data_IF_701682681044
#
_entry.id   IF_701682681044
#
_cell.length_a   1.000
_cell.length_b   1.000
_cell.length_c   1.000
_cell.angle_alpha   90.00
_cell.angle_beta   90.00
_cell.angle_gamma   90.00
#
_symmetry.space_group_name_H-M   'P 1'
#
loop_
_entity.id
_entity.type
_entity.pdbx_description
1 polymer ?
#
# COMPACT_ATOMS: atom_id res chain seq x y z
N UNK A 1 15.99 5.77 -11.29
CA UNK A 1 17.06 7.27 -11.12
C UNK A 1 17.04 6.78 -9.31
N UNK A 2 18.49 7.30 -9.19
CA UNK A 2 18.08 7.44 -7.47
C UNK A 2 17.91 9.05 -6.93
N UNK A 3 18.48 8.81 -5.77
CA UNK A 3 17.79 10.24 -4.86
C UNK A 3 19.08 11.63 -5.53
N UNK A 4 20.01 11.04 -5.45
CA UNK A 4 21.16 12.50 -6.14
C UNK A 4 20.97 12.52 -7.24
N UNK A 5 20.51 12.11 -7.98
CA UNK A 5 20.36 12.14 -9.78
C UNK A 5 18.83 13.13 -9.63
N UNK A 6 17.44 12.07 -8.88
CA UNK A 6 16.57 13.34 -8.94
C UNK A 6 16.57 14.40 -8.47
N UNK A 7 17.25 14.39 -7.48
CA UNK A 7 17.96 16.26 -6.94
C UNK A 7 18.51 17.22 -7.92
N UNK A 8 19.28 16.57 -8.84
CA UNK A 8 19.93 17.23 -9.88
C UNK A 8 19.15 17.41 -10.89
N UNK A 9 18.36 16.71 -11.43
CA UNK A 9 17.85 16.97 -12.46
C UNK A 9 16.28 17.69 -12.22
N UNK A 10 15.83 17.89 -11.34
CA UNK A 10 14.47 19.01 -10.42
C UNK A 10 15.34 20.22 -10.09
N UNK A 11 16.96 20.00 -10.26
CA UNK A 11 17.47 21.57 -10.33
C UNK A 11 17.52 22.20 -11.61
N UNK A 12 18.21 21.12 -12.61
CA UNK A 12 18.71 21.13 -13.73
C UNK A 12 16.85 22.14 -14.90
N UNK A 13 16.10 21.26 -14.09
CA UNK A 13 14.31 21.81 -14.96
C UNK A 13 14.21 23.02 -14.70
N UNK A 14 14.12 22.89 -13.09
CA UNK A 14 13.68 24.72 -12.53
C UNK A 14 14.58 25.67 -13.08
N UNK A 15 16.06 25.15 -13.15
CA UNK A 15 17.13 26.42 -13.49
C UNK A 15 17.05 27.34 -12.12
N UNK A 16 17.35 26.21 -11.13
CA UNK A 16 16.83 26.77 -9.47
C UNK A 16 17.94 26.14 -8.36
N UNK A 17 18.29 26.70 -7.59
CA UNK A 17 19.06 26.02 -6.09
C UNK A 17 18.25 25.98 -5.11
N UNK A 18 17.34 25.30 -5.15
CA UNK A 18 16.47 24.95 -3.87
C UNK A 18 17.30 24.61 -2.75
N UNK A 19 16.76 24.79 -1.47
CA UNK A 19 17.48 23.83 -0.08
C UNK A 19 16.88 22.68 -0.11
N UNK A 20 17.65 21.99 0.28
CA UNK A 20 17.61 20.53 0.41
C UNK A 20 16.16 19.61 1.42
N UNK A 21 15.74 20.88 2.09
CA UNK A 21 14.73 20.45 2.98
C UNK A 21 13.05 20.92 2.10
N UNK A 22 13.70 21.80 1.59
CA UNK A 22 12.39 22.15 0.09
C UNK A 22 12.50 20.46 -1.07
N UNK A 23 13.32 20.55 -1.55
CA UNK A 23 13.30 19.38 -2.30
C UNK A 23 13.29 18.03 -2.14
N UNK A 24 13.60 18.10 -0.58
CA UNK A 24 12.98 16.18 0.16
C UNK A 24 11.15 16.61 0.32
N UNK A 25 10.70 18.04 0.84
CA UNK A 25 9.34 17.87 0.78
C UNK A 25 8.59 17.72 -0.75
N UNK A 26 9.27 17.95 -1.71
CA UNK A 26 8.66 18.00 -3.43
C UNK A 26 8.68 16.36 -3.58
N UNK A 27 9.52 15.78 -3.07
CA UNK A 27 10.07 14.35 -3.70
C UNK A 27 8.93 13.68 -2.35
N UNK A 28 9.03 13.93 -1.20
CA UNK A 28 8.06 13.38 -0.46
C UNK A 28 6.83 13.15 -0.91
N UNK A 29 6.33 14.69 -1.60
CA UNK A 29 4.70 14.52 -1.70
C UNK A 29 4.50 14.23 -3.08
N UNK A 30 5.15 13.92 -3.93
CA UNK A 30 5.43 13.41 -5.67
C UNK A 30 5.33 11.50 -4.76
N UNK A 31 5.93 11.44 -4.22
CA UNK A 31 5.92 10.10 -3.89
C UNK A 31 4.61 9.77 -2.82
N UNK A 32 4.13 10.24 -1.85
CA UNK A 32 2.79 10.19 -2.07
C UNK A 32 1.71 9.95 -2.16
N UNK A 33 1.54 10.81 -3.65
CA UNK A 33 0.70 10.84 -4.42
C UNK A 33 0.62 9.47 -5.16
N UNK A 34 1.91 9.39 -5.87
CA UNK A 34 1.81 7.77 -6.57
C UNK A 34 1.33 6.81 -5.97
N UNK A 35 2.32 6.77 -4.91
CA UNK A 35 1.53 5.26 -3.75
C UNK A 35 0.44 5.44 -3.45
N UNK A 36 -0.75 6.44 -2.82
CA UNK A 36 -2.17 6.46 -2.88
C UNK A 36 -3.11 6.17 -4.34
N UNK A 37 -2.29 6.69 -5.69
CA UNK A 37 -2.95 6.31 -6.84
C UNK A 37 -2.62 5.37 -7.35
N UNK A 38 -1.68 3.85 -6.95
CA UNK A 38 -1.30 3.05 -7.65
C UNK A 38 -1.00 1.85 -6.82
N UNK A 39 -1.69 0.36 -7.19
CA UNK A 39 -1.83 -0.64 -6.64
C UNK A 39 -0.92 -1.64 -7.36
N UNK A 40 0.34 -1.39 -6.53
CA UNK A 40 1.27 -2.41 -7.06
C UNK A 40 1.73 -3.74 -6.47
N UNK A 41 1.68 -4.79 -6.97
CA UNK A 41 3.14 -6.28 -5.82
C UNK A 41 3.74 -5.52 -5.67
N UNK A 42 4.99 -4.72 -5.94
CA UNK A 42 6.16 -3.86 -5.06
C UNK A 42 5.63 -3.01 -4.07
N UNK A 43 4.76 -2.63 -3.46
CA UNK A 43 3.64 -2.32 -2.71
C UNK A 43 3.42 -3.29 -1.59
N UNK A 44 3.93 -4.51 -1.63
CA UNK A 44 3.40 -5.46 -1.09
C UNK A 44 4.08 -6.13 -0.08
N UNK A 45 3.83 -6.61 1.24
CA UNK A 45 4.73 -6.83 2.22
C UNK A 45 3.88 -8.32 3.00
N UNK A 46 4.62 -8.93 3.39
CA UNK A 46 3.86 -10.83 4.40
C UNK A 46 4.65 -10.38 5.74
N UNK A 47 3.98 -10.29 6.68
CA UNK A 47 4.20 -10.35 8.20
C UNK A 47 3.69 -11.15 8.55
N UNK A 48 4.43 -12.24 9.71
CA UNK A 48 3.78 -12.98 10.78
C UNK A 48 3.42 -12.56 12.03
N UNK A 49 2.54 -13.01 12.60
CA UNK A 49 2.70 -12.51 14.23
C UNK A 49 1.64 -13.90 14.82
N UNK A 50 1.62 -13.50 16.16
CA UNK A 50 0.76 -14.33 17.04
C UNK A 50 -0.40 -14.13 17.35
N UNK A 51 -1.63 -14.70 17.46
CA UNK A 51 -2.63 -13.94 18.46
C UNK A 51 -2.88 -15.24 20.03
N UNK A 52 -3.11 -14.88 20.79
CA UNK A 52 -3.01 -15.20 21.92
C UNK A 52 -4.79 -15.98 22.28
N UNK A 53 -5.01 -16.89 22.99
CA UNK A 53 -6.03 -17.88 23.57
C UNK A 53 -7.01 -16.37 24.50
N UNK A 54 -8.05 -16.44 23.94
CA UNK A 54 -8.79 -15.73 25.16
C UNK A 54 -9.15 -13.92 24.30
N UNK A 55 -7.81 -13.29 23.22
CA UNK A 55 -7.89 -12.15 23.10
C UNK A 55 -8.45 -12.08 21.16
N UNK A 56 -9.40 -11.40 21.45
CA UNK A 56 -9.36 -11.16 20.43
C UNK A 56 -9.02 -10.09 19.16
N UNK A 57 -8.19 -9.14 20.03
CA UNK A 57 -8.17 -8.23 19.24
C UNK A 57 -6.27 -8.38 18.59
N UNK A 58 -5.77 -8.10 17.10
CA UNK A 58 -4.95 -8.34 16.81
C UNK A 58 -4.20 -7.13 15.97
N UNK A 59 -3.03 -6.69 16.57
CA UNK A 59 -2.16 -4.97 16.16
C UNK A 59 -1.69 -5.72 14.92
N UNK A 60 -2.07 -4.43 13.88
CA UNK A 60 -1.31 -4.52 12.58
C UNK A 60 0.36 -3.72 12.92
N UNK A 61 0.80 -4.12 11.88
CA UNK A 61 1.95 -3.91 11.55
C UNK A 61 1.97 -2.26 11.77
N UNK A 62 3.42 -1.12 12.01
CA UNK A 62 3.09 -0.20 12.04
C UNK A 62 3.81 1.04 10.59
N UNK A 63 3.52 -0.11 9.60
CA UNK A 63 3.55 0.43 8.31
C UNK A 63 2.50 -0.03 7.24
N UNK A 64 1.11 -0.40 8.01
CA UNK A 64 0.87 -1.32 7.23
C UNK A 64 -0.37 -0.05 7.23
N UNK A 65 -0.71 -0.08 5.49
CA UNK A 65 -1.79 0.71 5.11
C UNK A 65 -2.79 0.03 4.48
N UNK A 66 -3.10 -1.03 4.35
CA UNK A 66 -4.40 -2.19 3.78
C UNK A 66 -4.05 -3.33 3.60
N UNK A 67 -4.87 -4.49 4.03
CA UNK A 67 -5.04 -5.47 3.94
C UNK A 67 -5.48 -6.57 2.80
N UNK A 68 -4.28 -6.58 1.98
CA UNK A 68 -4.79 -7.73 1.12
C UNK A 68 -4.99 -9.30 1.57
N UNK A 69 -4.77 -9.74 2.57
CA UNK A 69 -4.49 -10.83 2.99
C UNK A 69 -4.76 -11.35 4.28
N UNK A 70 -5.63 -12.07 5.38
CA UNK A 70 -4.90 -12.47 6.48
C UNK A 70 -5.30 -13.67 6.94
N UNK A 71 -4.72 -14.79 7.23
CA UNK A 71 -4.67 -15.90 7.52
C UNK A 71 -4.23 -16.82 8.63
N UNK A 72 -5.11 -17.70 9.42
CA UNK A 72 -4.45 -17.90 10.59
C UNK A 72 -4.09 -19.39 10.25
N UNK A 73 -2.89 -19.72 11.05
CA UNK A 73 -2.09 -21.33 10.67
C UNK A 73 -2.65 -22.19 11.90
N UNK A 74 -3.21 -22.69 12.22
CA UNK A 74 -3.88 -23.31 12.62
C UNK A 74 -2.71 -25.35 13.43
N UNK A 75 -2.66 -26.04 14.21
CA UNK A 75 -1.80 -26.50 14.46
C UNK A 75 -0.99 -27.89 13.68
N UNK A 76 -1.72 -27.85 12.49
CA UNK A 76 -1.54 -28.41 11.62
C UNK A 76 -0.56 -28.12 10.36
N UNK A 77 -0.79 -26.45 10.47
CA UNK A 77 0.48 -25.47 9.59
C UNK A 77 -1.16 -25.79 8.11
N UNK A 78 -2.39 -25.52 8.37
CA UNK A 78 -3.23 -25.24 7.00
C UNK A 78 -3.48 -23.80 7.96
N UNK A 79 -3.36 -23.25 6.19
CA UNK A 79 -3.66 -21.63 6.16
C UNK A 79 -5.38 -21.36 6.06
N UNK A 80 -5.89 -20.89 7.00
CA UNK A 80 -6.90 -20.60 7.04
C UNK A 80 -7.34 -18.90 6.97
N UNK A 81 -7.84 -18.97 5.66
CA UNK A 81 -8.33 -17.18 5.15
C UNK A 81 -9.36 -16.88 5.64
N UNK A 82 -9.16 -15.78 6.47
CA UNK A 82 -10.04 -14.99 6.93
C UNK A 82 -11.07 -13.87 6.36
N UNK A 83 -12.14 -13.92 6.50
CA UNK A 83 -13.04 -12.91 5.47
C UNK A 83 -13.63 -11.68 6.38
N UNK A 84 -13.05 -10.53 5.48
CA UNK A 84 -13.73 -9.43 5.79
C UNK A 84 -14.60 -8.97 6.45
N UNK A 85 -15.12 -8.25 7.54
CA UNK A 85 -16.63 -8.26 7.92
C UNK A 85 -16.45 -7.04 7.99
N UNK A 86 -17.45 -6.16 8.54
CA UNK A 86 -17.82 -5.25 9.36
C UNK A 86 -17.82 -5.56 11.01
N UNK A 87 -17.19 -4.52 11.86
CA UNK A 87 -17.03 -5.10 13.34
C UNK A 87 -18.57 -5.03 13.87
N UNK A 88 -19.40 -4.65 13.59
CA UNK A 88 -20.67 -4.97 13.93
C UNK A 88 -21.56 -6.13 13.83
N UNK A 89 -20.90 -6.84 12.41
CA UNK A 89 -21.15 -8.24 12.32
C UNK A 89 -20.25 -9.17 12.95
N UNK A 90 -19.26 -8.63 13.75
CA UNK A 90 -18.04 -9.44 14.32
C UNK A 90 -18.76 -9.89 15.84
N UNK A 91 -19.40 -8.73 15.96
CA UNK A 91 -20.16 -8.57 17.53
C UNK A 91 -21.40 -8.93 17.77
N UNK A 92 -22.10 -9.13 16.39
CA UNK A 92 -23.61 -9.77 16.49
C UNK A 92 -23.25 -11.04 16.42
N UNK A 93 -22.61 -11.71 15.18
CA UNK A 93 -22.49 -13.02 15.07
C UNK A 93 -21.44 -13.71 16.77
N UNK A 94 -20.91 -12.92 17.63
CA UNK A 94 -19.63 -13.54 18.25
C UNK A 94 -20.28 -12.71 19.92
N UNK A 95 -21.32 -12.63 20.16
CA UNK A 95 -21.77 -11.64 21.27
C UNK A 95 -20.90 -11.80 22.91
N UNK A 96 -20.75 -13.20 22.99
CA UNK A 96 -20.10 -13.87 24.06
C UNK A 96 -18.84 -13.85 23.99
N UNK A 97 -18.16 -13.15 25.21
CA UNK A 97 -16.88 -13.63 25.41
C UNK A 97 -16.33 -15.04 25.33
N UNK A 98 -17.26 -15.83 25.57
CA UNK A 98 -17.10 -17.74 25.28
C UNK A 98 -17.27 -17.70 24.59
N UNK A 99 -17.61 -17.48 23.30
CA UNK A 99 -17.80 -17.50 21.56
C UNK A 99 -16.13 -17.59 21.13
N UNK A 100 -15.30 -18.69 21.88
CA UNK A 100 -14.03 -18.80 21.37
C UNK A 100 -13.79 -20.37 20.33
N UNK A 101 -13.27 -19.94 19.26
CA UNK A 101 -12.50 -20.97 18.24
C UNK A 101 -11.45 -20.59 17.27
N UNK A 102 -11.03 -21.49 16.31
CA UNK A 102 -10.65 -20.77 15.14
C UNK A 102 -10.95 -19.80 14.35
N UNK A 103 -10.10 -18.33 14.56
CA UNK A 103 -10.65 -17.34 13.70
C UNK A 103 -11.25 -17.51 12.13
N UNK A 104 -12.25 -17.07 11.99
CA UNK A 104 -12.83 -17.19 10.11
C UNK A 104 -12.98 -15.57 10.13
N UNK A 105 -13.27 -14.88 10.49
CA UNK A 105 -13.51 -13.51 10.28
C UNK A 105 -12.66 -11.99 10.61
N UNK A 106 -12.32 -11.58 10.21
CA UNK A 106 -11.97 -10.01 10.59
C UNK A 106 -12.95 -8.82 10.32
N UNK A 107 -12.39 -7.44 10.99
CA UNK A 107 -12.45 -6.21 10.92
C UNK A 107 -11.74 -5.38 11.46
N UNK A 108 -11.50 -4.39 10.97
CA UNK A 108 -10.53 -3.12 11.39
C UNK A 108 -11.40 -2.64 11.90
N UNK A 109 -11.20 -2.61 13.63
CA UNK A 109 -11.58 -2.41 14.80
C UNK A 109 -11.36 -0.78 14.66
N UNK A 110 -9.87 -0.25 14.98
CA UNK A 110 -9.52 1.11 14.88
C UNK A 110 -7.94 1.35 14.42
N UNK A 111 -7.25 1.95 14.02
CA UNK A 111 -6.32 2.79 12.99
C UNK A 111 -5.22 1.16 12.94
N UNK A 112 -4.82 1.08 14.03
CA UNK A 112 -3.99 -0.29 13.90
C UNK A 112 -4.20 -1.55 14.82
N UNK A 113 -5.66 -1.90 14.68
CA UNK A 113 -6.26 -3.10 15.46
C UNK A 113 -7.20 -4.13 14.58
N UNK A 114 -7.34 -5.23 14.41
CA UNK A 114 -8.13 -6.10 14.05
C UNK A 114 -8.61 -6.62 15.13
N UNK A 115 -9.93 -6.78 14.94
CA UNK A 115 -11.08 -7.96 15.60
C UNK A 115 -11.15 -9.14 14.92
N UNK A 116 -11.05 -9.76 16.13
CA UNK A 116 -11.13 -11.19 15.02
C UNK A 116 -12.99 -11.96 15.86
N UNK A 117 -12.98 -13.01 14.61
CA UNK A 117 -14.01 -13.22 15.05
C UNK A 117 -14.20 -15.00 14.31
N UNK A 118 -14.44 -15.97 15.50
CA UNK A 118 -14.98 -16.24 16.92
C UNK A 118 -13.31 -15.79 17.53
N UNK A 119 -13.31 -15.52 18.67
CA UNK A 119 -12.12 -15.33 19.68
C UNK A 119 -11.06 -16.24 20.05
N UNK A 120 -10.16 -16.22 19.45
CA UNK A 120 -9.53 -17.73 19.29
C UNK A 120 -9.42 -18.44 20.69
N UNK A 121 -9.45 -19.81 20.74
CA UNK A 121 -9.65 -20.73 21.83
C UNK A 121 -7.74 -21.04 21.91
N UNK A 122 -6.73 -20.78 21.42
CA UNK A 122 -6.05 -21.22 21.40
C UNK A 122 -4.48 -20.09 20.55
N UNK A 123 -3.16 -20.48 21.46
CA UNK A 123 -2.32 -19.36 20.07
C UNK A 123 -2.67 -20.06 19.21
N UNK A 124 -2.95 -19.11 18.13
CA UNK A 124 -2.41 -19.33 16.37
C UNK A 124 -1.19 -18.33 15.88
N UNK A 125 -0.47 -19.17 14.74
CA UNK A 125 0.50 -18.11 14.38
C UNK A 125 -0.65 -17.36 12.96
N UNK A 126 -0.08 -16.20 12.72
CA UNK A 126 -1.39 -15.27 11.68
C UNK A 126 -0.24 -14.75 10.83
N UNK A 127 -0.58 -14.90 9.63
CA UNK A 127 0.58 -14.39 8.59
C UNK A 127 -0.61 -13.28 7.89
N UNK A 128 -0.44 -12.30 8.00
CA UNK A 128 -0.72 -11.15 7.02
C UNK A 128 0.09 -10.54 6.20
N UNK A 129 -0.69 -10.58 4.74
CA UNK A 129 -0.41 -9.99 3.60
C UNK A 129 -1.04 -8.85 3.48
N UNK A 130 -0.06 -7.55 2.89
CA UNK A 130 -0.49 -6.10 3.40
C UNK A 130 -0.17 -5.12 2.43
N UNK A 131 -0.51 -4.28 2.05
CA UNK A 131 -0.04 -3.18 1.41
C UNK A 131 0.79 -2.34 2.32
N UNK A 132 2.27 -1.51 2.23
CA UNK A 132 2.71 -0.83 2.99
C UNK A 132 3.32 0.56 2.09
N UNK A 133 3.81 1.62 3.07
CA UNK A 133 4.15 2.97 2.21
C UNK A 133 5.64 2.68 2.40
N UNK A 134 6.28 2.42 1.28
CA UNK A 134 7.17 2.42 1.10
C UNK A 134 8.63 3.42 1.85
N UNK A 135 9.69 3.09 2.29
CA UNK A 135 10.40 3.92 2.84
C UNK A 135 10.86 4.79 1.49
N UNK A 136 11.22 6.60 2.10
CA UNK A 136 11.07 7.61 0.79
C UNK A 136 12.92 7.78 0.58
N UNK A 137 12.65 7.82 -1.31
CA UNK A 137 13.59 7.69 -1.77
C UNK A 137 14.46 8.87 -0.88
N UNK A 138 14.54 9.54 -0.40
CA UNK A 138 14.96 10.80 0.35
C UNK A 138 16.33 10.14 1.45
N UNK A 139 15.26 9.21 2.26
CA UNK A 139 16.14 8.77 3.21
C UNK A 139 16.65 7.12 2.62
N UNK A 140 16.32 6.35 1.87
CA UNK A 140 16.64 5.04 1.41
C UNK A 140 17.68 5.08 0.22
N UNK A 141 17.85 6.69 -0.33
CA UNK A 141 18.65 6.55 -1.62
C UNK A 141 17.99 6.03 -2.83
N UNK A 142 17.38 5.27 -2.94
CA UNK A 142 16.71 4.98 -3.87
C UNK A 142 15.34 3.91 -4.04
N UNK A 143 14.58 4.08 -4.88
CA UNK A 143 12.91 3.71 -4.84
C UNK A 143 13.00 2.44 -5.53
N UNK A 144 11.88 1.59 -5.67
CA UNK A 144 11.17 0.79 -6.45
C UNK A 144 10.80 2.08 -7.92
N UNK A 145 9.88 2.90 -7.76
CA UNK A 145 9.17 4.39 -8.44
C UNK A 145 10.69 4.33 -8.87
N UNK A 146 11.61 5.09 -8.12
CA UNK A 146 12.75 5.37 -8.83
C UNK A 146 13.26 4.78 -9.62
N UNK A 147 13.68 3.30 -9.66
CA UNK A 147 14.32 2.74 -10.39
C UNK A 147 13.54 1.85 -11.37
N UNK A 148 12.05 2.05 -11.42
CA UNK A 148 11.58 1.53 -12.52
C UNK A 148 10.47 2.76 -13.23
N UNK A 149 10.29 3.44 -12.51
CA UNK A 149 9.32 4.51 -13.07
C UNK A 149 9.84 6.03 -12.73
N UNK A 150 10.87 6.10 -13.15
CA UNK A 150 11.34 7.87 -12.69
C UNK A 150 10.79 8.61 -13.56
N UNK A 151 10.32 8.81 -14.23
CA UNK A 151 9.29 9.79 -14.73
C UNK A 151 8.41 10.56 -14.45
N UNK A 152 7.75 9.07 -13.69
CA UNK A 152 6.41 9.41 -12.57
C UNK A 152 7.10 10.16 -11.38
N UNK A 153 8.22 9.85 -10.45
CA UNK A 153 8.64 10.95 -9.63
C UNK A 153 9.59 11.63 -9.88
N UNK A 154 10.42 12.13 -11.36
CA UNK A 154 10.55 13.27 -11.49
C UNK A 154 8.98 14.56 -11.86
N UNK A 155 8.28 14.03 -12.61
CA UNK A 155 7.23 15.20 -13.32
C UNK A 155 6.48 15.51 -12.14
N UNK A 156 6.28 14.73 -11.02
CA UNK A 156 5.66 14.51 -9.16
C UNK A 156 6.67 15.59 -8.97
N UNK A 157 7.66 15.76 -8.82
CA UNK A 157 8.28 16.27 -7.86
C UNK A 157 8.53 17.85 -8.87
N UNK A 158 8.39 17.69 -10.01
CA UNK A 158 8.55 19.05 -10.24
C UNK A 158 7.45 19.89 -10.56
N UNK A 159 5.89 18.91 -10.41
CA UNK A 159 4.66 20.05 -10.18
C UNK A 159 5.17 20.54 -9.16
N UNK A 160 5.51 20.13 -8.17
CA UNK A 160 5.46 20.36 -6.53
C UNK A 160 6.49 21.93 -6.46
N UNK A 161 7.90 21.66 -7.72
CA UNK A 161 8.97 22.68 -7.31
C UNK A 161 8.18 24.10 -8.08
N UNK A 162 7.88 23.51 -9.53
CA UNK A 162 6.75 24.86 -9.87
C UNK A 162 5.44 25.25 -9.46
N UNK A 163 5.01 24.83 -8.43
CA UNK A 163 4.06 25.29 -7.46
C UNK A 163 5.06 25.98 -6.59
N UNK A 164 5.64 25.73 -5.98
CA UNK A 164 6.50 26.44 -5.12
C UNK A 164 6.68 28.06 -5.40
N UNK A 165 7.46 27.63 -6.64
CA UNK A 165 8.09 28.81 -7.53
C UNK A 165 6.85 30.07 -8.03
N UNK A 166 5.44 29.56 -8.26
CA UNK A 166 4.57 30.04 -8.96
C UNK A 166 5.17 30.47 -10.16
N UNK A 167 5.71 29.26 -11.18
CA UNK A 167 6.29 29.13 -12.81
C UNK A 167 5.04 29.25 -13.30
N UNK A 168 5.31 29.63 -14.64
CA UNK A 168 4.24 29.62 -15.77
C UNK A 168 3.70 28.55 -15.59
N UNK A 169 2.03 28.90 -15.95
CA UNK A 169 1.30 28.00 -15.72
C UNK A 169 1.12 26.63 -17.42
N UNK A 170 1.85 27.67 -17.98
CA UNK A 170 1.82 26.72 -19.72
C UNK A 170 3.02 25.75 -19.87
N UNK A 171 4.25 25.72 -19.12
CA UNK A 171 5.40 24.86 -18.26
C UNK A 171 4.53 23.67 -17.12
N UNK A 172 3.68 24.01 -16.26
CA UNK A 172 3.09 23.55 -15.22
C UNK A 172 2.11 22.79 -16.18
N UNK A 173 0.75 23.12 -16.81
CA UNK A 173 0.07 22.13 -17.83
C UNK A 173 0.94 21.07 -18.60
N UNK A 174 2.51 21.74 -18.68
CA UNK A 174 2.88 20.24 -19.66
C UNK A 174 3.47 18.97 -18.86
N UNK A 175 4.17 19.73 -17.47
CA UNK A 175 4.36 18.71 -16.71
C UNK A 175 3.46 17.86 -15.87
N UNK A 176 2.18 18.64 -15.96
CA UNK A 176 0.87 17.68 -15.29
C UNK A 176 0.41 16.58 -16.53
N UNK A 177 0.65 17.04 -17.93
CA UNK A 177 0.59 16.10 -18.65
C UNK A 177 1.57 15.05 -18.84
N UNK A 178 2.90 15.19 -18.80
CA UNK A 178 3.50 14.16 -18.28
C UNK A 178 3.73 13.07 -17.21
N UNK A 179 3.51 13.93 -16.54
CA UNK A 179 3.30 13.27 -15.18
C UNK A 179 1.77 12.04 -15.13
N UNK A 180 0.23 12.69 -16.07
CA UNK A 180 -0.64 12.43 -16.05
C UNK A 180 -0.55 10.74 -17.30
N UNK A 181 0.31 11.02 -17.89
CA UNK A 181 0.93 9.92 -18.96
C UNK A 181 1.68 8.43 -18.76
N UNK A 182 2.79 9.00 -17.74
CA UNK A 182 3.81 8.39 -16.79
C UNK A 182 2.41 7.95 -15.65
N UNK A 183 1.71 8.47 -15.22
CA UNK A 183 0.83 7.88 -14.16
C UNK A 183 0.04 6.37 -14.71
N UNK A 184 -0.29 6.56 -16.09
CA UNK A 184 -1.36 5.81 -16.80
C UNK A 184 -0.61 4.67 -17.09
N UNK A 185 0.77 4.71 -17.29
CA UNK A 185 1.53 3.66 -17.83
C UNK A 185 1.92 2.84 -16.57
N UNK A 186 2.35 3.64 -15.37
CA UNK A 186 2.20 2.71 -14.03
C UNK A 186 1.42 1.80 -13.73
N UNK A 187 -0.16 2.63 -13.43
CA UNK A 187 -1.38 1.58 -13.26
C UNK A 187 -1.37 0.77 -14.25
N UNK A 188 -1.47 0.80 -15.47
CA UNK A 188 -1.40 -0.51 -16.55
C UNK A 188 -0.53 -1.61 -15.97
N UNK A 189 0.66 -1.22 -15.69
CA UNK A 189 1.80 -2.41 -14.85
C UNK A 189 1.18 -2.81 -13.80
N UNK A 190 0.78 -2.28 -12.97
CA UNK A 190 0.41 -2.76 -11.75
C UNK A 190 -1.08 -3.57 -12.16
N UNK A 191 -1.85 -2.99 -12.80
CA UNK A 191 -3.02 -3.87 -13.53
C UNK A 191 -2.75 -5.13 -13.93
N UNK A 192 -1.46 -5.02 -15.01
CA UNK A 192 -1.20 -6.36 -15.77
C UNK A 192 -0.55 -7.46 -14.69
N UNK A 193 0.71 -6.85 -13.75
CA UNK A 193 1.26 -7.64 -12.76
C UNK A 193 -0.01 -8.60 -11.99
N UNK A 194 -0.96 -7.27 -11.61
CA UNK A 194 -2.42 -7.92 -10.59
C UNK A 194 -3.17 -8.59 -11.04
N UNK A 195 -2.80 -9.21 -12.64
CA UNK A 195 -3.80 -9.79 -13.54
C UNK A 195 -3.58 -11.21 -13.92
N UNK A 196 -1.96 -11.70 -13.29
CA UNK A 196 -1.04 -13.06 -14.32
C UNK A 196 -1.68 -14.21 -13.41
N UNK A 197 -2.86 -13.88 -12.96
CA UNK A 197 -3.46 -15.20 -12.90
C UNK A 197 -4.43 -15.75 -14.04
N UNK A 198 -4.22 -16.74 -14.64
CA UNK A 198 -4.83 -17.25 -15.53
C UNK A 198 -6.70 -17.21 -15.36
N UNK A 199 -7.00 -17.28 -14.04
CA UNK A 199 -8.24 -17.59 -13.29
C UNK A 199 -8.79 -15.49 -13.70
N UNK A 200 -8.51 -14.95 -13.87
CA UNK A 200 -8.30 -13.35 -13.76
C UNK A 200 -8.32 -12.81 -15.20
N UNK A 201 -7.32 -13.74 -15.48
CA UNK A 201 -7.09 -12.78 -17.29
C UNK A 201 -8.44 -12.80 -18.16
N UNK A 202 -9.49 -12.37 -17.69
CA UNK A 202 -10.40 -11.82 -18.71
C UNK A 202 -11.75 -13.34 -19.33
N UNK A 203 -11.35 -14.37 -18.23
CA UNK A 203 -12.66 -15.33 -18.62
C UNK A 203 -13.23 -14.81 -17.69
N UNK A 204 -14.95 -14.59 -18.55
CA UNK A 204 -16.12 -14.88 -17.75
C UNK A 204 -16.59 -15.77 -17.35
N UNK A 205 -16.57 -15.68 -15.84
CA UNK A 205 -17.00 -16.75 -14.55
C UNK A 205 -18.60 -16.40 -14.67
N UNK A 206 -19.03 -17.48 -15.05
CA UNK A 206 -20.53 -18.07 -15.08
C UNK A 206 -20.66 -18.62 -14.08
N UNK A 207 -21.56 -18.28 -13.04
CA UNK A 207 -21.73 -18.64 -11.73
C UNK A 207 -22.03 -20.07 -12.29
N UNK A 208 -21.83 -21.16 -11.43
CA UNK A 208 -21.77 -22.75 -11.84
C UNK A 208 -23.28 -22.36 -11.04
N UNK A 209 -24.39 -22.86 -11.81
CA UNK A 209 -25.55 -23.13 -11.35
C UNK A 209 -26.03 -24.43 -10.69
#
# INVERSE_FOLDING_TARGET
MNYSSLVTEIQTYTENQFVTADINTFIQQAEQRIYNAVQLPALRKNSTGNVTAGNKYLTTPDDWLATYSLAVIDGSGEFNYLLNKDVNFIRAAYPSPTDEGLPEYYALFDQNTFILGPTPDQPYTVELHYFYYPESIVTAGSSWVGDNFDSVLLYGALLEAYTFMKGEQDVLAQYQKRYDEAMALLKQLGDAKNRQDAYRSGQVRYPVT
#
